data_IF_237136432869
#
_entry.id   IF_237136432869
#
_cell.length_a   1.000
_cell.length_b   1.000
_cell.length_c   1.000
_cell.angle_alpha   90.00
_cell.angle_beta   90.00
_cell.angle_gamma   90.00
#
_symmetry.space_group_name_H-M   'P 1'
#
loop_
_entity.id
_entity.type
_entity.pdbx_description
1 polymer ?
#
# COMPACT_ATOMS: atom_id res chain seq x y z
N UNK A 1 -29.44 62.93 -82.89
CA UNK A 1 -28.44 62.70 -82.26
C UNK A 1 -28.44 63.05 -80.90
N UNK A 2 -28.91 62.40 -80.02
CA UNK A 2 -29.03 62.08 -78.86
C UNK A 2 -28.46 60.65 -77.70
N UNK A 3 -27.62 61.35 -77.50
CA UNK A 3 -26.48 60.21 -76.29
C UNK A 3 -27.46 59.61 -75.46
N UNK A 4 -27.85 58.48 -75.26
CA UNK A 4 -28.07 57.80 -74.30
C UNK A 4 -26.97 56.84 -73.93
N UNK A 5 -26.29 57.27 -72.97
CA UNK A 5 -25.00 55.99 -72.38
C UNK A 5 -25.74 55.49 -71.01
N UNK A 6 -26.41 54.14 -71.75
CA UNK A 6 -26.60 53.61 -70.79
C UNK A 6 -25.30 52.82 -69.60
N UNK A 7 -25.37 53.14 -68.29
CA UNK A 7 -24.57 52.56 -66.97
C UNK A 7 -25.13 51.90 -66.32
N UNK A 8 -24.47 50.62 -67.60
CA UNK A 8 -24.30 49.20 -66.83
C UNK A 8 -24.37 49.15 -65.14
N UNK A 9 -25.13 48.42 -64.11
CA UNK A 9 -24.86 48.49 -62.96
C UNK A 9 -24.36 47.28 -62.49
N UNK A 10 -23.63 46.99 -62.03
CA UNK A 10 -22.54 45.53 -61.84
C UNK A 10 -23.22 45.08 -60.93
N UNK A 11 -24.32 43.94 -60.79
CA UNK A 11 -24.62 43.47 -59.63
C UNK A 11 -23.25 42.26 -58.76
N UNK A 12 -22.86 42.70 -58.05
CA UNK A 12 -21.97 41.92 -57.44
C UNK A 12 -22.82 40.73 -56.58
N UNK A 13 -22.86 39.09 -56.73
CA UNK A 13 -23.58 38.47 -56.26
C UNK A 13 -22.73 37.89 -55.60
N UNK A 14 -22.71 38.68 -53.96
CA UNK A 14 -21.98 38.25 -52.67
C UNK A 14 -22.39 36.50 -52.94
N UNK A 15 -21.39 35.73 -52.85
CA UNK A 15 -21.63 34.22 -52.53
C UNK A 15 -21.37 34.18 -50.92
N UNK A 16 -23.01 33.49 -50.54
CA UNK A 16 -22.90 33.28 -48.72
C UNK A 16 -21.71 32.67 -48.68
N UNK A 17 -21.30 32.49 -47.53
CA UNK A 17 -19.58 31.91 -46.93
C UNK A 17 -20.28 30.25 -46.96
N UNK A 18 -19.88 29.24 -47.16
CA UNK A 18 -19.98 28.41 -46.70
C UNK A 18 -19.83 28.01 -45.21
N UNK A 19 -20.89 26.96 -44.81
CA UNK A 19 -20.85 26.84 -43.12
C UNK A 19 -19.21 26.35 -42.82
N UNK A 20 -19.17 26.33 -41.68
CA UNK A 20 -17.89 25.84 -41.10
C UNK A 20 -17.91 24.50 -40.97
N UNK A 21 -17.40 23.36 -40.83
CA UNK A 21 -17.61 22.45 -40.46
C UNK A 21 -17.37 22.43 -38.95
N UNK A 22 -18.37 21.61 -38.85
CA UNK A 22 -18.74 21.09 -37.25
C UNK A 22 -17.06 20.84 -36.31
N UNK A 23 -16.93 21.04 -35.77
CA UNK A 23 -16.04 20.25 -34.51
C UNK A 23 -15.77 18.73 -34.01
N UNK A 24 -14.91 17.73 -34.53
CA UNK A 24 -15.37 16.48 -34.42
C UNK A 24 -14.49 16.14 -33.45
N UNK A 25 -14.68 14.66 -32.68
CA UNK A 25 -13.44 14.18 -31.83
C UNK A 25 -13.76 12.70 -31.97
N UNK A 26 -12.57 11.86 -31.59
CA UNK A 26 -12.53 10.42 -31.13
C UNK A 26 -11.96 10.01 -29.46
N UNK A 27 -12.22 9.26 -29.07
CA UNK A 27 -11.88 8.91 -27.86
C UNK A 27 -11.66 7.34 -27.87
N UNK A 28 -10.60 6.64 -27.15
CA UNK A 28 -9.91 5.89 -26.83
C UNK A 28 -9.83 5.14 -25.41
N UNK A 29 -10.91 4.02 -24.60
CA UNK A 29 -10.42 4.17 -23.05
C UNK A 29 -10.53 3.12 -23.15
N UNK A 30 -9.69 2.28 -22.97
CA UNK A 30 -9.68 0.65 -22.53
C UNK A 30 -9.59 0.34 -20.90
N UNK A 31 -9.99 -0.71 -20.27
CA UNK A 31 -9.95 -1.30 -19.37
C UNK A 31 -8.33 -1.07 -18.60
N UNK A 32 -8.40 -1.14 -17.40
CA UNK A 32 -6.96 -0.60 -16.63
C UNK A 32 -7.23 -1.24 -15.02
N UNK A 33 -6.29 -0.82 -14.87
CA UNK A 33 -6.00 -0.83 -13.26
C UNK A 33 -5.49 0.09 -13.07
N UNK A 34 -5.94 0.95 -11.90
CA UNK A 34 -5.53 2.16 -11.20
C UNK A 34 -5.23 2.26 -10.01
N UNK A 35 -4.76 3.07 -9.03
CA UNK A 35 -4.59 3.25 -7.70
C UNK A 35 -5.78 4.23 -7.88
N UNK A 36 -6.58 4.42 -7.92
CA UNK A 36 -8.30 4.92 -7.60
C UNK A 36 -7.89 6.67 -7.85
N UNK A 37 -6.55 6.90 -8.00
CA UNK A 37 -6.52 8.16 -7.88
C UNK A 37 -6.13 9.14 -9.47
N UNK A 38 -5.95 8.28 -10.52
CA UNK A 38 -5.49 8.50 -11.58
C UNK A 38 -5.52 7.58 -13.05
N UNK A 39 -6.58 7.77 -13.78
CA UNK A 39 -6.65 7.45 -14.94
C UNK A 39 -6.07 7.68 -15.96
N UNK A 40 -5.60 6.53 -17.27
CA UNK A 40 -5.28 6.88 -18.46
C UNK A 40 -5.91 6.44 -19.58
N UNK A 41 -6.20 7.91 -20.68
CA UNK A 41 -6.84 7.30 -21.62
C UNK A 41 -5.72 7.21 -22.91
N UNK A 42 -6.19 6.34 -23.32
CA UNK A 42 -4.97 5.75 -24.36
C UNK A 42 -4.42 6.48 -25.26
N UNK A 43 -6.01 7.16 -26.24
CA UNK A 43 -5.86 7.83 -27.31
C UNK A 43 -7.04 9.16 -27.30
N UNK A 44 -6.99 10.19 -27.81
CA UNK A 44 -8.08 11.33 -28.32
C UNK A 44 -7.32 12.03 -29.06
N UNK A 45 -8.31 12.46 -30.24
CA UNK A 45 -8.34 12.74 -31.21
C UNK A 45 -9.28 14.08 -31.40
N UNK A 46 -8.90 15.18 -31.28
CA UNK A 46 -10.21 16.53 -31.92
C UNK A 46 -9.61 17.62 -32.76
N UNK A 47 -10.19 17.95 -33.65
CA UNK A 47 -10.55 18.69 -34.50
C UNK A 47 -10.23 20.16 -34.06
N UNK A 48 -10.13 20.87 -32.86
CA UNK A 48 -10.38 21.79 -31.89
C UNK A 48 -9.84 21.54 -30.79
N UNK A 49 -8.93 22.18 -29.93
CA UNK A 49 -8.77 22.56 -28.63
C UNK A 49 -10.10 21.78 -27.62
N UNK A 50 -9.69 21.36 -26.13
CA UNK A 50 -10.25 20.95 -25.51
C UNK A 50 -9.63 19.97 -24.26
N UNK A 51 -10.81 19.63 -23.82
CA UNK A 51 -10.48 18.77 -22.59
C UNK A 51 -10.71 17.26 -22.89
N UNK A 52 -10.52 16.05 -21.98
CA UNK A 52 -11.16 14.58 -21.86
C UNK A 52 -11.98 14.63 -20.24
N UNK A 53 -12.86 14.80 -20.32
CA UNK A 53 -13.61 14.51 -18.88
C UNK A 53 -13.99 13.34 -18.63
N UNK A 54 -13.80 13.09 -17.20
CA UNK A 54 -14.06 11.55 -16.81
C UNK A 54 -15.16 11.61 -16.16
N UNK A 55 -16.22 10.74 -16.43
CA UNK A 55 -17.44 10.33 -15.78
C UNK A 55 -17.42 9.11 -15.38
N UNK A 56 -18.50 9.80 -13.93
CA UNK A 56 -18.76 7.87 -13.35
C UNK A 56 -19.74 7.52 -14.28
N UNK A 57 -20.46 6.66 -13.24
CA UNK A 57 -21.76 6.08 -14.36
C UNK A 57 -22.76 6.59 -13.80
N UNK A 58 -23.49 7.51 -13.07
CA UNK A 58 -24.29 8.71 -12.68
C UNK A 58 -24.41 9.23 -14.09
N UNK A 59 -23.71 9.20 -15.48
CA UNK A 59 -23.95 10.00 -16.17
C UNK A 59 -24.61 9.06 -17.01
N UNK A 60 -25.21 7.74 -16.93
CA UNK A 60 -25.58 7.10 -17.46
C UNK A 60 -27.48 7.08 -16.98
N UNK A 61 -27.18 7.66 -15.49
CA UNK A 61 -28.47 8.25 -15.14
C UNK A 61 -29.25 9.76 -15.09
N UNK A 62 -28.23 10.62 -16.54
CA UNK A 62 -28.76 11.34 -16.65
C UNK A 62 -27.78 13.34 -15.93
N UNK A 63 -27.19 12.33 -14.76
CA UNK A 63 -25.88 13.36 -14.39
C UNK A 63 -24.94 13.47 -14.65
N UNK A 64 -25.66 14.77 -15.96
CA UNK A 64 -24.04 15.16 -16.99
C UNK A 64 -22.78 16.12 -16.33
N UNK A 65 -23.68 16.65 -15.18
CA UNK A 65 -22.80 18.17 -14.12
C UNK A 65 -22.30 17.00 -13.11
N UNK A 66 -22.97 16.24 -12.37
CA UNK A 66 -22.40 15.41 -11.24
C UNK A 66 -22.04 14.66 -11.53
N UNK A 67 -21.50 13.85 -12.59
CA UNK A 67 -20.82 12.70 -13.20
C UNK A 67 -19.46 13.25 -13.04
N UNK A 68 -18.97 14.10 -13.40
CA UNK A 68 -17.63 14.71 -13.74
C UNK A 68 -16.88 14.24 -12.24
N UNK A 69 -16.16 13.54 -12.51
CA UNK A 69 -14.65 12.90 -11.66
C UNK A 69 -13.83 13.33 -11.69
N UNK A 70 -12.97 13.68 -13.01
CA UNK A 70 -11.79 13.83 -12.96
C UNK A 70 -11.80 14.98 -14.81
N UNK A 71 -10.54 15.80 -14.86
CA UNK A 71 -10.43 16.47 -16.20
C UNK A 71 -9.25 16.31 -16.47
N UNK A 72 -8.68 16.46 -17.79
CA UNK A 72 -7.50 16.62 -18.59
C UNK A 72 -6.72 17.85 -17.80
N UNK A 73 -5.86 18.26 -18.50
CA UNK A 73 -5.29 18.98 -18.82
C UNK A 73 -5.70 20.03 -20.08
N UNK A 74 -5.60 20.91 -20.52
CA UNK A 74 -6.00 21.30 -21.80
C UNK A 74 -4.73 20.77 -23.09
N UNK A 75 -5.74 20.03 -24.25
CA UNK A 75 -5.19 19.70 -25.49
C UNK A 75 -5.69 20.47 -26.51
N UNK A 76 -4.37 20.94 -27.13
CA UNK A 76 -4.71 21.46 -28.62
C UNK A 76 -5.33 20.32 -29.69
N UNK A 77 -5.86 20.69 -30.91
CA UNK A 77 -6.30 20.21 -31.69
C UNK A 77 -5.32 19.19 -32.21
N UNK A 78 -5.58 18.20 -32.66
CA UNK A 78 -4.58 16.72 -32.66
C UNK A 78 -4.71 15.59 -32.67
N UNK A 79 -4.25 14.68 -31.92
CA UNK A 79 -4.05 13.58 -31.21
C UNK A 79 -3.18 13.28 -30.27
N UNK A 80 -3.86 13.24 -29.48
CA UNK A 80 -2.99 13.03 -27.95
C UNK A 80 -2.99 11.20 -27.31
N UNK A 81 -2.11 10.54 -27.08
CA UNK A 81 -1.97 9.47 -26.39
C UNK A 81 -1.74 9.73 -25.20
N UNK A 82 -1.83 8.32 -24.19
CA UNK A 82 -1.79 8.33 -22.34
C UNK A 82 -1.62 9.40 -22.12
N UNK A 83 -3.21 10.09 -22.13
CA UNK A 83 -3.54 11.20 -21.40
C UNK A 83 -3.90 11.18 -19.99
N UNK A 84 -2.55 11.46 -19.25
CA UNK A 84 -3.04 11.29 -17.79
C UNK A 84 -3.95 12.41 -17.81
N UNK A 85 -5.05 11.84 -16.30
CA UNK A 85 -6.98 12.53 -15.56
C UNK A 85 -6.27 12.10 -14.12
N UNK A 86 -6.46 12.96 -13.20
CA UNK A 86 -6.64 12.74 -11.62
C UNK A 86 -7.92 13.11 -11.67
N UNK A 87 -8.02 12.13 -11.01
CA UNK A 87 -9.42 11.91 -9.90
C UNK A 87 -9.97 12.69 -8.97
N UNK A 88 -11.14 13.03 -8.76
CA UNK A 88 -11.44 13.94 -7.57
C UNK A 88 -10.64 14.79 -7.10
N UNK A 89 -9.65 15.52 -8.33
CA UNK A 89 -9.12 16.80 -7.91
C UNK A 89 -9.52 17.80 -9.31
N UNK A 90 -9.29 19.18 -8.92
CA UNK A 90 -9.21 20.16 -10.32
C UNK A 90 -10.00 20.44 -10.84
N UNK A 91 -11.42 19.72 -10.69
CA UNK A 91 -12.33 20.10 -11.62
C UNK A 91 -13.01 21.19 -10.82
N UNK A 92 -13.23 22.26 -11.57
CA UNK A 92 -14.39 23.57 -11.21
C UNK A 92 -15.63 23.36 -11.10
N UNK A 93 -15.98 24.10 -9.84
CA UNK A 93 -17.39 23.79 -9.55
C UNK A 93 -17.91 22.51 -9.03
N UNK A 94 -16.82 21.34 -8.97
CA UNK A 94 -16.92 20.19 -7.91
C UNK A 94 -16.12 20.72 -6.88
N UNK A 95 -17.09 19.49 -5.73
CA UNK A 95 -16.62 19.79 -4.61
C UNK A 95 -16.34 17.74 -4.31
N UNK A 96 -15.11 17.50 -3.70
CA UNK A 96 -14.75 16.51 -3.44
C UNK A 96 -13.66 17.04 -2.14
N UNK A 97 -13.96 15.24 -1.40
CA UNK A 97 -13.21 15.63 -0.11
C UNK A 97 -11.70 15.48 -0.27
N UNK A 98 -10.96 15.73 0.34
CA UNK A 98 -9.48 15.71 0.58
C UNK A 98 -9.11 14.37 0.32
N UNK A 99 -9.53 13.01 0.75
CA UNK A 99 -8.98 12.10 0.72
C UNK A 99 -9.98 11.32 -0.48
N UNK A 100 -10.60 12.20 -1.42
CA UNK A 100 -11.47 11.06 -2.58
C UNK A 100 -10.57 10.33 -3.37
N UNK A 101 -11.23 8.85 -3.46
CA UNK A 101 -10.41 8.63 -4.08
C UNK A 101 -11.53 7.20 -5.23
N UNK A 102 -11.47 6.41 -6.04
CA UNK A 102 -12.14 5.38 -6.43
C UNK A 102 -12.02 4.20 -5.09
N UNK A 103 -12.92 4.14 -4.36
CA UNK A 103 -13.33 2.82 -2.93
C UNK A 103 -13.06 1.52 -3.91
N UNK A 104 -13.76 1.30 -5.19
CA UNK A 104 -14.20 0.06 -5.98
C UNK A 104 -13.91 -0.12 -7.45
N UNK A 105 -14.22 -0.95 -7.90
CA UNK A 105 -14.28 -1.12 -9.36
C UNK A 105 -15.16 -0.69 -9.98
N UNK A 106 -15.32 -0.06 -10.76
CA UNK A 106 -16.32 1.14 -11.25
C UNK A 106 -16.15 1.08 -12.61
N UNK A 107 -17.17 1.56 -13.50
CA UNK A 107 -16.90 1.56 -15.31
C UNK A 107 -16.90 3.38 -15.46
N UNK A 108 -16.10 3.36 -15.59
CA UNK A 108 -16.18 5.28 -16.00
C UNK A 108 -15.67 5.32 -17.39
N UNK A 109 -16.36 6.61 -17.60
CA UNK A 109 -16.48 6.96 -18.87
C UNK A 109 -15.78 8.40 -19.36
N UNK A 110 -14.89 7.96 -20.82
CA UNK A 110 -14.39 9.23 -21.11
C UNK A 110 -15.19 10.09 -21.90
N UNK A 111 -15.09 11.51 -21.85
CA UNK A 111 -15.45 12.31 -22.91
C UNK A 111 -14.74 13.58 -23.30
N UNK A 112 -14.57 13.84 -24.30
CA UNK A 112 -14.14 14.65 -25.12
C UNK A 112 -14.86 16.25 -24.86
N UNK A 113 -14.60 17.16 -24.27
CA UNK A 113 -15.23 18.83 -24.01
C UNK A 113 -14.20 19.86 -24.82
N UNK A 114 -15.27 20.35 -25.54
CA UNK A 114 -14.54 21.56 -26.82
C UNK A 114 -14.18 22.77 -25.81
N UNK A 115 -13.27 23.49 -25.77
CA UNK A 115 -12.97 24.77 -25.32
C UNK A 115 -13.84 25.54 -26.09
N UNK A 116 -14.73 26.38 -25.35
CA UNK A 116 -16.08 26.90 -26.29
C UNK A 116 -15.35 28.16 -26.71
N UNK A 117 -14.95 28.33 -25.48
CA UNK A 117 -14.41 30.21 -25.36
C UNK A 117 -13.12 30.60 -25.17
N UNK A 118 -12.34 29.70 -26.05
CA UNK A 118 -10.75 29.98 -26.38
C UNK A 118 -10.08 30.41 -24.98
N UNK A 119 -10.14 30.13 -23.45
CA UNK A 119 -9.42 30.39 -22.12
C UNK A 119 -8.43 29.26 -21.70
N UNK A 120 -8.60 28.04 -22.52
CA UNK A 120 -8.07 26.88 -22.03
C UNK A 120 -8.32 26.50 -20.56
N UNK A 121 -9.28 26.91 -20.13
CA UNK A 121 -9.75 26.41 -18.65
C UNK A 121 -11.10 25.50 -18.72
N UNK A 122 -11.11 24.43 -18.01
CA UNK A 122 -12.23 23.43 -18.22
C UNK A 122 -13.73 23.78 -17.26
N UNK A 123 -14.95 24.95 -17.88
CA UNK A 123 -15.56 25.70 -17.26
C UNK A 123 -17.09 24.92 -17.60
N UNK A 124 -17.02 23.66 -17.44
CA UNK A 124 -18.33 23.11 -17.87
C UNK A 124 -19.10 22.73 -16.60
N UNK A 125 -19.00 22.48 -15.59
CA UNK A 125 -18.92 22.04 -14.28
C UNK A 125 -19.48 23.51 -13.73
N UNK A 126 -18.39 24.80 -14.02
CA UNK A 126 -19.01 25.94 -12.78
C UNK A 126 -19.37 26.67 -13.69
N UNK A 127 -20.46 26.70 -14.91
CA UNK A 127 -20.76 27.30 -15.39
C UNK A 127 -22.67 26.53 -16.17
N UNK A 128 -22.89 25.19 -15.34
CA UNK A 128 -24.03 24.51 -15.06
C UNK A 128 -24.26 24.08 -16.64
N UNK A 129 -23.05 23.55 -17.70
CA UNK A 129 -22.89 23.39 -19.05
C UNK A 129 -23.26 24.17 -20.22
N UNK A 130 -23.26 25.48 -19.78
CA UNK A 130 -23.22 26.48 -20.84
C UNK A 130 -22.00 26.94 -21.35
N UNK A 131 -20.41 26.51 -20.89
CA UNK A 131 -19.44 27.00 -21.63
C UNK A 131 -19.21 25.17 -21.73
N UNK A 132 -17.90 24.80 -22.63
CA UNK A 132 -17.51 23.98 -22.57
C UNK A 132 -18.52 22.21 -22.90
N UNK A 133 -19.05 22.33 -23.62
CA UNK A 133 -19.90 21.31 -24.46
C UNK A 133 -18.99 20.35 -24.57
N UNK A 134 -19.51 18.83 -24.52
CA UNK A 134 -19.05 17.86 -25.20
C UNK A 134 -18.68 17.54 -26.73
N UNK A 135 -17.97 16.93 -27.15
CA UNK A 135 -17.49 17.17 -28.70
C UNK A 135 -18.86 16.36 -29.04
N UNK A 136 -19.72 16.32 -29.85
CA UNK A 136 -20.87 15.35 -30.74
C UNK A 136 -20.68 15.14 -31.84
N UNK A 137 -21.77 13.97 -32.44
CA UNK A 137 -21.77 13.21 -33.44
C UNK A 137 -23.25 12.99 -33.92
N UNK A 138 -23.79 12.23 -34.65
CA UNK A 138 -24.69 11.94 -35.29
C UNK A 138 -25.58 11.20 -33.89
N UNK A 139 -25.12 10.63 -33.08
CA UNK A 139 -25.04 9.63 -32.01
C UNK A 139 -25.48 10.26 -30.68
N UNK A 140 -24.60 11.74 -30.64
CA UNK A 140 -24.59 12.83 -29.31
C UNK A 140 -23.36 12.84 -29.16
N UNK A 141 -23.29 12.62 -27.97
CA UNK A 141 -21.92 13.24 -26.95
C UNK A 141 -20.61 12.18 -27.35
N UNK A 142 -19.57 12.32 -28.11
CA UNK A 142 -18.48 11.50 -28.22
C UNK A 142 -18.17 10.91 -26.73
N UNK A 143 -18.36 9.43 -26.93
CA UNK A 143 -17.64 8.91 -25.41
C UNK A 143 -17.29 7.37 -25.55
N UNK A 144 -16.41 6.96 -24.50
CA UNK A 144 -15.68 5.80 -24.40
C UNK A 144 -15.77 5.07 -23.40
N UNK A 145 -16.13 4.05 -22.88
CA UNK A 145 -16.07 3.53 -21.40
C UNK A 145 -15.16 2.41 -21.01
N UNK A 146 -14.90 2.40 -19.85
CA UNK A 146 -13.70 1.35 -19.32
C UNK A 146 -14.26 1.35 -17.92
N UNK A 147 -14.05 -0.63 -17.88
CA UNK A 147 -13.79 -1.09 -16.37
C UNK A 147 -12.34 -0.59 -15.91
N UNK A 148 -12.34 0.13 -14.67
CA UNK A 148 -11.30 0.42 -13.89
C UNK A 148 -11.18 -0.38 -13.03
N UNK A 149 -10.80 -1.41 -12.66
CA UNK A 149 -10.51 -1.88 -11.23
C UNK A 149 -9.17 -1.27 -10.30
N UNK A 150 -9.73 -1.05 -9.26
CA UNK A 150 -9.08 -0.63 -8.01
C UNK A 150 -8.30 -1.06 -7.45
N UNK A 151 -6.62 -1.38 -7.79
CA UNK A 151 -5.58 -1.89 -7.12
C UNK A 151 -5.97 -0.94 -5.91
N UNK A 152 -6.76 -1.36 -4.61
CA UNK A 152 -6.98 -0.47 -3.43
C UNK A 152 -5.72 -0.43 -2.55
N UNK A 153 -4.74 -1.56 -2.99
CA UNK A 153 -3.45 -1.85 -2.01
C UNK A 153 -4.35 -2.16 -0.73
N UNK A 154 -5.12 -3.37 -0.64
CA UNK A 154 -5.43 -3.82 0.59
C UNK A 154 -4.04 -3.18 1.39
N UNK A 155 -3.80 -3.05 2.39
CA UNK A 155 -2.88 -3.09 3.31
C UNK A 155 -2.06 -4.03 3.37
N UNK A 156 -1.39 -4.37 3.21
CA UNK A 156 -0.02 -5.61 3.26
C UNK A 156 -0.50 -6.40 4.97
N UNK A 157 -1.26 -6.95 5.53
CA UNK A 157 -1.45 -7.44 6.66
C UNK A 157 -0.12 -7.62 7.41
N UNK A 158 0.33 -6.58 8.37
CA UNK A 158 1.25 -5.82 8.87
C UNK A 158 2.40 -7.11 9.04
N UNK A 159 3.23 -7.05 7.92
CA UNK A 159 4.06 -8.02 7.19
C UNK A 159 4.73 -8.75 8.24
N UNK A 160 4.22 -10.08 8.65
CA UNK A 160 4.03 -10.54 9.82
C UNK A 160 5.61 -10.89 10.33
N UNK A 161 5.88 -10.22 11.76
CA UNK A 161 7.36 -10.23 12.10
C UNK A 161 7.88 -11.54 12.93
N UNK A 162 8.41 -12.12 11.71
CA UNK A 162 9.46 -13.47 11.95
C UNK A 162 10.57 -13.11 13.60
N UNK A 163 9.88 -13.87 14.46
CA UNK A 163 10.62 -14.46 15.35
C UNK A 163 11.27 -15.82 16.18
N UNK A 164 12.52 -15.56 16.95
CA UNK A 164 12.37 -16.93 17.41
C UNK A 164 12.70 -16.86 19.03
N UNK A 165 13.30 -17.59 19.38
CA UNK A 165 12.80 -17.45 21.24
C UNK A 165 13.63 -19.14 21.57
N UNK A 166 14.57 -18.64 22.24
CA UNK A 166 15.71 -19.35 22.73
C UNK A 166 15.56 -19.88 23.97
N UNK A 167 15.08 -20.90 25.00
CA UNK A 167 15.47 -21.14 26.44
C UNK A 167 17.09 -21.78 26.37
N UNK A 168 17.68 -21.12 26.47
CA UNK A 168 19.42 -21.41 26.90
C UNK A 168 20.11 -21.60 28.61
N UNK A 169 21.16 -21.88 28.87
CA UNK A 169 21.25 -22.01 29.71
C UNK A 169 22.74 -20.63 29.84
N UNK A 170 23.02 -19.75 30.88
CA UNK A 170 23.53 -19.16 31.22
C UNK A 170 22.67 -17.39 30.53
N UNK A 171 23.48 -16.31 30.28
CA UNK A 171 23.43 -15.21 29.86
C UNK A 171 23.15 -15.32 27.95
N UNK A 172 21.96 -14.15 28.15
CA UNK A 172 21.90 -14.32 26.45
C UNK A 172 23.14 -13.72 25.49
N UNK A 173 22.48 -13.66 24.03
CA UNK A 173 23.69 -13.29 23.01
C UNK A 173 23.04 -12.20 22.50
N UNK A 174 23.66 -11.24 22.53
CA UNK A 174 23.20 -9.51 21.98
C UNK A 174 23.54 -9.73 20.25
N UNK A 175 24.59 -10.63 20.45
CA UNK A 175 24.45 -10.87 18.54
C UNK A 175 24.43 -12.36 17.95
N UNK A 176 23.86 -12.66 17.40
CA UNK A 176 24.27 -13.80 16.77
C UNK A 176 24.61 -14.13 15.65
N UNK A 177 25.62 -15.23 14.83
CA UNK A 177 26.17 -15.36 14.17
C UNK A 177 26.40 -16.65 13.65
N UNK A 178 26.90 -17.05 12.48
CA UNK A 178 27.09 -18.45 12.09
C UNK A 178 28.53 -18.98 13.16
N UNK A 179 29.11 -18.29 13.60
CA UNK A 179 30.50 -18.51 14.49
C UNK A 179 29.56 -18.84 16.22
N UNK A 180 28.70 -18.00 16.66
CA UNK A 180 28.19 -17.26 18.01
C UNK A 180 27.17 -18.15 18.00
N UNK A 181 26.40 -19.26 17.59
CA UNK A 181 25.30 -19.42 18.05
C UNK A 181 25.11 -20.15 19.24
N UNK A 182 24.03 -20.59 19.82
CA UNK A 182 23.98 -21.51 21.57
C UNK A 182 24.54 -22.61 21.17
N UNK A 183 24.03 -23.14 20.18
CA UNK A 183 24.21 -24.27 19.64
C UNK A 183 25.32 -25.00 19.01
N UNK A 184 25.94 -24.53 18.94
CA UNK A 184 27.65 -24.56 18.49
C UNK A 184 27.78 -25.27 19.15
N UNK A 185 29.31 -25.92 18.68
CA UNK A 185 30.12 -27.32 19.52
C UNK A 185 30.99 -26.69 20.57
N UNK A 186 31.23 -25.25 20.62
CA UNK A 186 31.68 -24.73 21.78
C UNK A 186 31.30 -24.46 23.03
N UNK A 187 29.55 -24.27 22.96
CA UNK A 187 29.05 -23.25 23.90
C UNK A 187 28.26 -24.58 24.18
N UNK A 188 27.30 -25.06 23.34
CA UNK A 188 25.76 -26.29 23.26
C UNK A 188 25.05 -26.11 24.32
N UNK A 189 25.11 -24.90 24.67
CA UNK A 189 23.73 -23.82 25.78
C UNK A 189 22.59 -23.87 25.29
N UNK A 190 22.19 -24.17 23.80
CA UNK A 190 20.43 -24.19 23.96
C UNK A 190 19.96 -25.40 24.09
N UNK A 191 18.99 -25.27 24.56
CA UNK A 191 17.87 -26.35 25.25
C UNK A 191 16.89 -26.67 24.59
N UNK A 192 15.90 -25.25 24.30
CA UNK A 192 14.84 -25.57 23.05
C UNK A 192 14.61 -23.90 22.32
N UNK A 193 14.38 -24.39 21.21
CA UNK A 193 14.23 -23.24 20.00
C UNK A 193 12.57 -23.54 19.93
N UNK A 194 11.96 -22.01 20.07
CA UNK A 194 10.85 -21.87 18.92
C UNK A 194 11.21 -20.95 17.88
N UNK A 195 9.93 -21.00 16.44
CA UNK A 195 10.19 -20.26 15.31
C UNK A 195 8.74 -19.88 15.62
N UNK A 196 8.57 -18.59 15.40
CA UNK A 196 7.09 -17.96 14.87
C UNK A 196 6.79 -16.91 13.87
N UNK A 197 5.66 -16.40 13.69
CA UNK A 197 5.76 -14.83 13.49
C UNK A 197 4.44 -14.48 14.39
N UNK A 198 4.65 -13.31 13.78
CA UNK A 198 2.68 -12.40 14.55
C UNK A 198 1.83 -12.94 14.77
N UNK A 199 1.57 -13.11 13.02
CA UNK A 199 0.22 -13.75 12.77
C UNK A 199 -0.32 -14.87 13.02
N UNK A 200 0.68 -15.87 12.68
CA UNK A 200 0.79 -17.11 12.74
C UNK A 200 0.76 -17.86 14.61
N UNK A 201 1.69 -16.93 14.95
CA UNK A 201 2.12 -17.59 16.25
C UNK A 201 3.63 -18.62 15.96
N UNK A 202 3.35 -19.35 16.91
CA UNK A 202 4.70 -20.57 16.72
C UNK A 202 4.15 -21.84 15.93
N UNK A 203 5.40 -21.25 14.99
CA UNK A 203 4.83 -22.41 13.47
C UNK A 203 5.99 -23.69 14.11
N UNK A 204 7.28 -23.22 14.32
CA UNK A 204 8.08 -24.57 14.96
C UNK A 204 8.55 -24.44 16.28
N UNK A 205 8.84 -25.65 16.97
CA UNK A 205 10.06 -25.95 17.87
C UNK A 205 10.25 -27.16 17.89
N UNK A 206 11.29 -27.25 18.92
CA UNK A 206 12.48 -28.26 18.98
C UNK A 206 13.06 -28.40 19.85
N UNK A 207 13.74 -29.47 20.15
CA UNK A 207 14.67 -29.92 21.42
C UNK A 207 16.45 -29.53 20.51
N UNK A 208 17.16 -28.45 21.06
CA UNK A 208 18.42 -29.20 21.17
C UNK A 208 19.16 -29.82 21.73
N UNK A 209 20.59 -30.20 21.47
CA UNK A 209 20.84 -30.82 22.16
C UNK A 209 22.22 -30.25 23.08
N UNK A 210 21.61 -29.62 23.67
CA UNK A 210 22.47 -28.82 25.14
C UNK A 210 23.87 -29.77 25.90
N UNK A 211 24.71 -29.24 26.25
CA UNK A 211 26.20 -29.90 26.57
C UNK A 211 25.27 -31.12 27.92
N UNK A 212 26.54 -31.96 28.24
CA UNK A 212 26.12 -32.77 29.23
C UNK A 212 25.40 -32.35 29.99
N UNK A 213 26.79 -31.31 30.73
CA UNK A 213 26.15 -30.57 31.82
C UNK A 213 24.86 -30.20 32.28
N UNK A 214 24.58 -28.80 30.72
CA UNK A 214 23.03 -28.59 30.99
C UNK A 214 22.22 -29.57 30.85
N UNK A 215 22.39 -30.51 30.03
CA UNK A 215 21.01 -31.86 30.54
C UNK A 215 21.10 -32.47 31.44
N UNK A 216 22.06 -32.50 32.31
CA UNK A 216 21.99 -33.19 33.51
C UNK A 216 21.64 -32.20 34.40
N UNK A 217 21.26 -31.15 34.52
CA UNK A 217 20.84 -30.38 35.58
C UNK A 217 19.28 -30.20 35.03
N UNK A 218 18.91 -29.48 33.80
CA UNK A 218 17.45 -29.18 33.63
C UNK A 218 16.84 -30.31 32.57
N UNK A 219 15.79 -30.54 33.37
CA UNK A 219 14.75 -31.32 32.43
C UNK A 219 14.09 -30.28 31.10
N UNK A 220 14.38 -30.40 30.21
CA UNK A 220 13.71 -29.99 29.22
C UNK A 220 12.11 -30.33 28.66
N UNK A 221 11.63 -31.42 29.43
CA UNK A 221 10.77 -31.82 28.69
C UNK A 221 9.39 -30.58 28.73
N UNK A 222 9.42 -29.56 29.00
CA UNK A 222 8.96 -28.31 28.48
C UNK A 222 9.15 -27.96 27.30
N UNK A 223 7.89 -27.28 26.77
CA UNK A 223 7.58 -26.70 25.59
C UNK A 223 7.93 -25.20 25.57
N UNK A 224 8.06 -24.89 24.78
CA UNK A 224 8.15 -22.88 24.73
C UNK A 224 6.52 -22.60 23.94
N UNK A 225 5.26 -21.91 25.09
CA UNK A 225 4.28 -21.74 24.79
C UNK A 225 4.00 -20.60 24.27
N UNK A 226 2.79 -19.73 23.53
CA UNK A 226 3.03 -18.21 23.74
C UNK A 226 1.41 -17.74 23.69
N UNK A 227 1.08 -16.76 24.71
CA UNK A 227 -0.48 -16.43 25.19
C UNK A 227 0.20 -14.89 24.40
N UNK A 228 -0.56 -14.38 23.55
CA UNK A 228 -0.65 -13.14 23.40
C UNK A 228 1.02 -12.39 22.88
N UNK A 229 1.60 -11.65 23.27
CA UNK A 229 2.92 -11.25 23.00
C UNK A 229 3.60 -11.91 24.31
N UNK A 230 3.46 -12.61 24.69
CA UNK A 230 4.69 -13.44 25.96
C UNK A 230 4.61 -14.96 25.10
N UNK A 231 6.10 -15.17 24.77
CA UNK A 231 6.47 -16.38 25.21
C UNK A 231 6.86 -16.92 27.02
N UNK A 232 6.22 -18.21 27.01
CA UNK A 232 6.89 -19.17 28.29
C UNK A 232 6.89 -20.69 28.12
N UNK A 233 8.11 -20.54 29.01
CA UNK A 233 8.57 -22.00 29.30
C UNK A 233 8.53 -22.33 31.10
N UNK A 234 7.82 -23.63 31.08
CA UNK A 234 7.90 -24.47 32.18
C UNK A 234 8.83 -25.62 32.22
N UNK A 235 10.10 -25.75 32.91
CA UNK A 235 11.29 -26.49 33.15
C UNK A 235 11.77 -26.54 34.96
N UNK A 236 12.25 -27.90 34.92
CA UNK A 236 12.67 -28.12 36.44
C UNK A 236 13.94 -28.66 36.24
N UNK A 237 14.83 -27.61 37.57
CA UNK A 237 15.97 -28.13 37.73
C UNK A 237 16.17 -29.31 38.83
N UNK A 238 17.07 -30.15 38.33
CA UNK A 238 17.36 -31.25 39.33
C UNK A 238 17.78 -31.12 40.21
N UNK A 239 17.53 -31.62 41.21
CA UNK A 239 17.90 -31.78 42.91
C UNK A 239 19.93 -31.53 42.91
N UNK A 240 20.36 -31.76 42.25
CA UNK A 240 21.63 -32.39 42.48
C UNK A 240 22.72 -30.99 41.78
N UNK A 241 21.84 -30.13 41.35
CA UNK A 241 22.20 -28.82 40.89
C UNK A 241 21.84 -27.30 41.71
N UNK A 242 22.56 -26.81 42.07
CA UNK A 242 22.23 -25.23 42.56
C UNK A 242 22.78 -24.09 41.74
N UNK A 243 21.78 -23.60 41.93
CA UNK A 243 22.56 -22.05 41.44
C UNK A 243 22.57 -22.04 39.69
N UNK A 244 21.14 -22.51 39.32
CA UNK A 244 21.67 -23.08 37.21
C UNK A 244 20.47 -21.75 36.95
N UNK A 245 21.73 -21.10 36.20
CA UNK A 245 21.14 -19.81 35.59
C UNK A 245 20.87 -20.11 34.02
N UNK A 246 19.49 -19.51 33.88
CA UNK A 246 18.48 -19.78 32.76
C UNK A 246 18.22 -18.79 31.92
N UNK A 247 18.33 -18.90 30.74
CA UNK A 247 17.48 -17.31 29.83
C UNK A 247 16.47 -17.60 29.29
N UNK A 248 15.56 -17.13 29.12
CA UNK A 248 14.31 -17.18 28.02
C UNK A 248 14.45 -15.80 26.93
N UNK A 249 14.86 -15.86 25.55
CA UNK A 249 15.32 -14.72 24.81
C UNK A 249 14.61 -14.87 23.30
N UNK A 250 14.32 -13.78 23.15
CA UNK A 250 13.35 -13.45 21.58
C UNK A 250 14.20 -12.64 20.70
N UNK A 251 14.10 -13.21 19.56
CA UNK A 251 14.85 -12.48 18.56
C UNK A 251 14.36 -11.98 17.17
N UNK A 252 13.92 -10.92 17.31
CA UNK A 252 13.70 -10.60 15.19
C UNK A 252 14.39 -11.57 14.21
N UNK A 253 13.70 -12.02 13.34
CA UNK A 253 14.14 -12.70 12.07
C UNK A 253 13.61 -11.95 10.41
N UNK A 254 14.87 -12.08 9.69
CA UNK A 254 14.20 -11.68 8.60
C UNK A 254 13.28 -12.59 7.93
N UNK A 255 12.78 -13.68 8.23
CA UNK A 255 12.30 -15.39 7.63
C UNK A 255 12.46 -15.80 8.71
N UNK A 256 11.12 -16.59 7.93
CA UNK A 256 10.87 -17.82 8.68
C UNK A 256 11.41 -18.93 9.22
N UNK A 257 12.38 -19.05 8.71
CA UNK A 257 13.31 -20.67 8.89
C UNK A 257 14.49 -19.71 9.53
N UNK A 258 15.15 -20.94 9.89
CA UNK A 258 16.25 -20.76 10.75
C UNK A 258 17.65 -20.75 10.27
N UNK A 259 18.69 -19.57 9.57
CA UNK A 259 19.44 -20.07 8.83
C UNK A 259 20.74 -19.41 9.38
N UNK A 260 22.20 -20.28 9.63
CA UNK A 260 23.37 -19.72 10.44
C UNK A 260 23.77 -18.60 9.23
N UNK A 261 23.23 -18.94 7.92
CA UNK A 261 23.80 -17.50 7.20
C UNK A 261 23.38 -16.33 7.44
N UNK A 262 22.43 -16.11 7.90
CA UNK A 262 21.25 -15.22 8.20
C UNK A 262 21.66 -14.74 9.87
N UNK A 263 21.74 -15.75 10.27
CA UNK A 263 22.29 -15.14 12.10
C UNK A 263 22.41 -14.20 12.28
N UNK A 264 22.92 -13.34 11.87
CA UNK A 264 23.75 -12.05 12.01
C UNK A 264 22.67 -10.79 11.82
N UNK A 265 21.78 -10.87 10.96
CA UNK A 265 20.79 -10.33 10.48
C UNK A 265 19.55 -10.54 11.73
N UNK A 266 19.51 -11.38 12.75
CA UNK A 266 18.48 -11.76 14.01
C UNK A 266 18.94 -10.37 14.97
N UNK A 267 17.67 -9.46 15.48
CA UNK A 267 18.12 -8.61 16.39
C UNK A 267 17.59 -8.78 17.98
N UNK A 268 17.92 -8.89 18.64
CA UNK A 268 17.52 -8.95 20.14
C UNK A 268 16.39 -7.98 20.17
N UNK A 269 15.47 -9.08 20.52
CA UNK A 269 14.31 -8.25 21.19
C UNK A 269 14.07 -8.28 22.71
N UNK A 270 13.70 -9.24 23.24
CA UNK A 270 13.81 -9.35 24.61
C UNK A 270 14.47 -10.30 25.40
N UNK A 271 14.73 -10.26 26.55
CA UNK A 271 15.47 -11.62 27.05
C UNK A 271 14.89 -11.33 28.59
N UNK A 272 14.51 -12.65 29.22
CA UNK A 272 14.26 -12.77 30.69
C UNK A 272 15.59 -13.64 31.29
N UNK A 273 16.69 -13.60 32.34
CA UNK A 273 17.88 -14.27 32.87
C UNK A 273 17.53 -13.77 34.45
N UNK A 274 17.59 -15.37 35.01
CA UNK A 274 17.50 -15.79 35.95
C UNK A 274 18.69 -16.44 36.20
N UNK A 275 18.27 -16.90 37.83
CA UNK A 275 18.99 -18.12 38.17
C UNK A 275 18.27 -19.11 39.52
N UNK A 276 18.39 -20.33 38.97
CA UNK A 276 17.40 -21.29 39.56
C UNK A 276 17.63 -22.09 40.68
N UNK A 277 17.02 -22.23 41.66
CA UNK A 277 17.04 -23.74 42.52
C UNK A 277 16.75 -24.67 42.15
N UNK A 278 16.50 -26.06 43.05
CA UNK A 278 16.17 -27.16 42.89
C UNK A 278 14.59 -26.87 42.54
N UNK A 279 13.68 -27.40 41.60
CA UNK A 279 12.83 -27.37 41.59
C UNK A 279 11.99 -27.12 39.84
N UNK A 280 10.77 -27.22 40.12
CA UNK A 280 10.14 -26.86 38.66
C UNK A 280 9.92 -25.10 39.04
N UNK A 281 9.77 -24.48 38.03
CA UNK A 281 10.03 -23.10 37.47
C UNK A 281 9.48 -22.46 36.90
N UNK A 282 8.99 -21.38 35.79
CA UNK A 282 8.31 -21.20 34.99
C UNK A 282 9.16 -19.44 34.59
N UNK A 283 9.66 -19.59 33.32
CA UNK A 283 10.01 -17.64 32.93
C UNK A 283 9.73 -17.53 31.86
N UNK A 284 9.09 -16.19 31.57
CA UNK A 284 8.50 -15.54 30.56
C UNK A 284 9.78 -14.34 30.00
N UNK A 285 9.06 -14.26 28.50
CA UNK A 285 9.53 -13.21 27.93
C UNK A 285 8.62 -12.61 27.01
N UNK A 286 9.08 -11.29 26.57
CA UNK A 286 8.11 -10.47 25.06
C UNK A 286 8.37 -10.81 24.44
N UNK A 287 7.36 -10.81 23.12
CA UNK A 287 7.58 -11.25 21.96
C UNK A 287 6.99 -10.08 20.77
N UNK A 288 8.05 -9.72 19.52
CA UNK A 288 7.97 -8.47 18.40
C UNK A 288 6.35 -8.54 18.42
N UNK A 289 5.49 -7.32 18.07
CA UNK A 289 4.62 -7.07 17.78
C UNK A 289 4.25 -6.25 16.29
N UNK A 290 3.27 -7.02 15.42
CA UNK A 290 2.62 -6.70 14.28
C UNK A 290 2.96 -4.87 14.01
N UNK A 291 2.87 -4.30 14.93
CA UNK A 291 2.50 -2.77 14.78
C UNK A 291 4.02 -2.16 15.37
N UNK A 292 5.01 -2.64 15.38
CA UNK A 292 6.55 -1.37 16.00
C UNK A 292 6.93 -1.77 14.42
N UNK A 293 6.87 -0.47 14.09
CA UNK A 293 7.78 0.17 12.82
C UNK A 293 8.67 1.05 13.27
N UNK A 294 10.01 0.34 13.18
CA UNK A 294 10.53 1.20 12.98
C UNK A 294 11.24 2.53 14.34
N UNK A 295 11.34 1.61 15.53
CA UNK A 295 12.27 2.59 16.44
C UNK A 295 13.44 1.56 17.20
N UNK A 296 14.15 1.53 16.55
CA UNK A 296 15.67 1.48 17.30
C UNK A 296 15.90 3.18 18.04
N UNK A 297 15.05 3.20 19.07
CA UNK A 297 15.58 4.06 20.17
C UNK A 297 14.70 4.01 21.47
N UNK A 298 14.48 2.71 22.02
CA UNK A 298 14.19 2.29 23.21
C UNK A 298 15.13 1.90 24.16
N UNK A 299 16.20 2.11 24.38
CA UNK A 299 16.64 2.11 25.53
C UNK A 299 16.75 2.65 26.64
N UNK A 300 15.98 2.33 27.36
CA UNK A 300 16.21 3.11 29.00
C UNK A 300 15.20 3.09 29.84
N UNK A 301 14.26 2.16 29.99
CA UNK A 301 14.36 2.30 31.53
C UNK A 301 13.06 1.43 32.53
N UNK A 302 13.55 -0.11 32.69
CA UNK A 302 13.15 -0.03 33.85
C UNK A 302 13.74 -1.05 34.99
N UNK A 303 15.25 -0.77 35.62
CA UNK A 303 15.98 -0.95 36.62
C UNK A 303 15.25 -0.02 37.58
N UNK A 304 14.65 -0.95 38.27
CA UNK A 304 14.28 -0.54 40.26
C UNK A 304 12.52 -0.70 40.33
N UNK A 305 12.09 -1.59 40.95
CA UNK A 305 12.01 -2.11 42.70
C UNK A 305 11.37 -3.18 42.73
N UNK A 306 12.47 -3.98 43.53
CA UNK A 306 12.37 -5.27 44.17
C UNK A 306 11.28 -5.17 45.55
N UNK A 307 10.25 -5.85 46.27
CA UNK A 307 9.67 -6.20 47.39
C UNK A 307 10.18 -7.52 47.70
N UNK A 308 10.44 -8.04 48.47
CA UNK A 308 10.48 -9.26 49.03
C UNK A 308 8.83 -9.13 49.62
N UNK A 309 7.96 -10.88 50.04
CA UNK A 309 7.19 -11.07 50.96
C UNK A 309 7.80 -12.69 50.18
#
# INVERSE_FOLDING_TARGET
TDDDTATAELTVEESEPEPEPEPTANVTFENQSSNGTTVVVDSVTMSEGGFVAIHDSSLLEGNALGSVVGVSAYLSAGTHENVEVTLYEGVAGANFSDDASLEANETLIAMPHLDSNDNSTYDFVATGGTADGPYTDESGAVVDSASVTVDTGEPAEPEATYYQVDFVAGEPLENLSADTLYANDEQDRLVRFAHGNTSEGITDRGRAWASEEVRSCVDSAGVIDREGETATITFTVNESCENVTMSLVSYSKPTAGFSPETADQQELFDATTETFEPGTHTITVSLPDSNETDDASALSAATRSALSA
#
